data_IF_934398211482
#
_entry.id   IF_934398211482
#
_cell.length_a   1.000
_cell.length_b   1.000
_cell.length_c   1.000
_cell.angle_alpha   90.00
_cell.angle_beta   90.00
_cell.angle_gamma   90.00
#
_symmetry.space_group_name_H-M   'P 1'
#
loop_
_entity.id
_entity.type
_entity.pdbx_description
1 polymer ?
#
# COMPACT_ATOMS: atom_id res chain seq x y z
N UNK A 1 6.65 12.70 -3.84
CA UNK A 1 5.15 11.79 -2.82
C UNK A 1 5.00 11.95 -2.36
N UNK A 2 6.15 12.24 -0.69
CA UNK A 2 6.26 12.31 0.70
C UNK A 2 5.95 13.98 0.79
N UNK A 3 5.91 14.68 0.56
CA UNK A 3 5.76 16.35 0.47
C UNK A 3 4.35 16.42 0.25
N UNK A 4 3.61 15.42 -0.92
CA UNK A 4 2.22 16.01 -1.12
C UNK A 4 1.36 14.26 -1.39
N UNK A 5 1.49 13.83 -0.25
CA UNK A 5 0.73 12.75 0.32
C UNK A 5 -0.75 12.82 -0.26
N UNK A 6 -1.83 13.77 -0.12
CA UNK A 6 -2.95 13.58 -1.01
C UNK A 6 -3.20 13.25 -2.68
N UNK A 7 -1.78 13.73 -3.21
CA UNK A 7 -1.66 13.74 -4.71
C UNK A 7 -1.07 12.43 -5.05
N UNK A 8 -1.13 10.78 -4.26
CA UNK A 8 -0.62 9.99 -4.69
C UNK A 8 -1.27 9.16 -5.55
N UNK A 9 -2.18 9.48 -5.84
CA UNK A 9 -3.08 8.74 -7.18
C UNK A 9 -2.80 9.26 -8.49
N UNK A 10 -2.71 11.01 -8.35
CA UNK A 10 -2.19 11.76 -9.61
C UNK A 10 -0.72 11.86 -9.84
N UNK A 11 0.30 11.06 -8.99
CA UNK A 11 1.88 10.87 -9.40
C UNK A 11 1.64 9.80 -9.94
N UNK A 12 0.83 8.69 -9.57
CA UNK A 12 0.91 7.49 -9.87
C UNK A 12 0.25 7.25 -11.26
N UNK A 13 -0.93 7.99 -11.63
CA UNK A 13 -1.68 8.08 -13.23
C UNK A 13 -0.38 8.64 -13.75
N UNK A 14 0.22 9.89 -13.40
CA UNK A 14 0.94 10.21 -14.55
C UNK A 14 2.51 9.54 -15.26
N UNK A 15 2.57 8.80 -13.75
CA UNK A 15 3.66 7.63 -14.05
C UNK A 15 3.45 6.66 -15.30
N UNK A 16 1.90 6.09 -14.97
CA UNK A 16 1.34 5.19 -15.73
C UNK A 16 0.92 6.23 -17.00
N UNK A 17 1.47 6.93 -17.27
CA UNK A 17 1.19 7.62 -18.91
C UNK A 17 2.46 7.74 -19.55
N UNK A 18 4.24 7.77 -18.21
CA UNK A 18 4.99 7.64 -18.89
C UNK A 18 6.11 6.26 -18.61
N UNK A 19 5.31 5.62 -18.28
CA UNK A 19 5.86 4.01 -18.20
C UNK A 19 6.45 3.58 -19.59
N UNK A 20 5.27 3.93 -20.78
CA UNK A 20 5.65 3.62 -22.06
C UNK A 20 7.42 3.86 -22.98
N UNK A 21 6.98 5.45 -22.76
CA UNK A 21 7.85 6.18 -23.34
C UNK A 21 9.23 6.29 -22.70
N UNK A 22 9.00 6.21 -21.34
CA UNK A 22 10.49 6.18 -20.54
C UNK A 22 10.32 5.58 -19.42
N UNK A 23 10.51 4.14 -19.44
CA UNK A 23 10.22 2.72 -19.07
C UNK A 23 11.33 2.71 -17.69
N UNK A 24 12.85 3.46 -18.30
CA UNK A 24 14.12 3.26 -17.28
C UNK A 24 13.60 4.01 -16.71
N UNK A 25 13.67 5.60 -16.89
CA UNK A 25 13.06 6.56 -16.02
C UNK A 25 11.88 6.35 -15.13
N UNK A 26 10.91 5.59 -14.97
CA UNK A 26 9.86 5.32 -14.29
C UNK A 26 10.42 4.28 -13.05
N UNK A 27 11.11 2.91 -13.99
CA UNK A 27 12.14 2.10 -13.13
C UNK A 27 13.00 2.32 -12.07
N UNK A 28 13.93 3.47 -12.52
CA UNK A 28 14.53 3.74 -11.33
C UNK A 28 14.04 5.18 -10.20
N UNK A 29 12.81 5.28 -10.75
CA UNK A 29 11.68 6.10 -9.75
C UNK A 29 11.05 5.10 -9.00
N UNK A 30 10.61 4.45 -9.14
CA UNK A 30 10.25 2.88 -8.12
C UNK A 30 10.91 2.45 -7.64
N UNK A 31 12.42 1.95 -7.77
CA UNK A 31 13.78 1.24 -7.09
C UNK A 31 13.89 2.49 -6.00
N UNK A 32 14.05 4.01 -6.47
CA UNK A 32 14.04 4.80 -5.33
C UNK A 32 13.10 4.87 -4.30
N UNK A 33 11.54 5.15 -4.61
CA UNK A 33 10.56 4.48 -3.91
C UNK A 33 10.81 3.50 -2.80
N UNK A 34 11.11 2.46 -3.27
CA UNK A 34 10.85 1.29 -2.69
C UNK A 34 12.52 1.70 -1.50
N UNK A 35 13.85 1.96 -2.10
CA UNK A 35 15.06 2.18 -0.88
C UNK A 35 14.53 3.04 0.01
N UNK A 36 13.76 3.91 -0.66
CA UNK A 36 13.00 5.27 0.78
C UNK A 36 12.31 4.56 1.71
N UNK A 37 11.37 3.63 0.89
CA UNK A 37 10.51 2.93 1.94
C UNK A 37 10.75 1.72 3.13
N UNK A 38 12.47 1.23 2.26
CA UNK A 38 13.20 1.19 3.19
C UNK A 38 14.32 1.80 4.11
N UNK A 39 14.83 2.71 3.80
CA UNK A 39 15.49 3.67 4.34
C UNK A 39 14.79 4.41 5.37
N UNK A 40 13.52 4.41 5.96
CA UNK A 40 12.12 5.11 6.29
C UNK A 40 11.99 4.91 7.76
N UNK A 41 12.48 5.56 8.46
CA UNK A 41 12.18 6.11 10.18
C UNK A 41 10.70 6.49 10.66
N UNK A 42 10.15 7.41 8.98
CA UNK A 42 8.58 7.79 9.52
C UNK A 42 7.79 6.76 9.39
N UNK A 43 6.57 6.67 10.37
CA UNK A 43 5.72 5.67 10.02
C UNK A 43 4.87 6.71 8.88
N UNK A 44 4.81 8.03 8.95
CA UNK A 44 3.87 9.07 7.61
C UNK A 44 4.28 8.61 6.98
N UNK A 45 5.81 8.59 6.50
CA UNK A 45 6.30 8.42 5.21
C UNK A 45 6.20 6.91 4.57
N UNK A 46 6.42 5.64 5.53
CA UNK A 46 6.12 4.68 4.86
C UNK A 46 4.57 4.43 4.57
N UNK A 47 3.61 4.79 5.38
CA UNK A 47 2.29 4.73 5.07
C UNK A 47 2.06 5.43 3.50
N UNK A 48 2.57 6.97 3.21
CA UNK A 48 2.53 7.39 2.50
C UNK A 48 3.47 6.51 0.84
N UNK A 49 4.51 6.42 1.16
CA UNK A 49 5.03 5.26 0.31
C UNK A 49 4.05 3.90 -0.22
N UNK A 50 3.92 2.81 1.11
CA UNK A 50 2.70 2.14 0.22
C UNK A 50 1.81 2.12 -0.06
N UNK A 51 0.56 3.53 -0.22
CA UNK A 51 -0.01 3.94 -0.82
C UNK A 51 0.23 4.46 -2.22
N UNK A 52 1.77 5.05 -2.51
CA UNK A 52 1.94 5.18 -3.72
C UNK A 52 2.17 3.80 -4.41
N UNK A 53 2.98 2.93 -3.93
CA UNK A 53 3.36 1.49 -4.68
C UNK A 53 2.10 1.12 -4.83
N UNK A 54 1.42 1.06 -4.03
CA UNK A 54 -0.15 -0.01 -4.50
C UNK A 54 -1.03 0.92 -5.49
N UNK A 55 -0.92 2.30 -5.57
CA UNK A 55 -1.54 3.52 -6.78
C UNK A 55 -0.85 2.99 -8.16
N UNK A 56 0.84 2.88 -8.19
CA UNK A 56 1.78 2.56 -9.05
C UNK A 56 0.96 1.20 -9.63
N UNK A 57 0.61 0.17 -8.73
CA UNK A 57 0.04 -1.29 -9.22
C UNK A 57 -1.25 -1.53 -10.38
N UNK A 58 -1.93 -0.14 -8.88
CA UNK A 58 -3.34 0.19 -10.32
C UNK A 58 -3.32 0.68 -11.16
N UNK A 59 -2.52 1.75 -11.45
CA UNK A 59 -1.65 2.26 -12.92
C UNK A 59 -0.83 1.58 -13.94
N UNK A 60 -0.68 0.24 -13.48
CA UNK A 60 0.11 -1.08 -14.41
C UNK A 60 1.52 -0.44 -14.28
N UNK A 61 2.17 0.22 -13.48
CA UNK A 61 3.55 0.60 -13.53
C UNK A 61 4.25 -0.18 -13.00
N UNK A 62 3.84 -0.84 -12.18
CA UNK A 62 4.95 -2.01 -11.27
C UNK A 62 3.57 -3.56 -11.17
N UNK A 63 4.32 -4.67 -11.05
CA UNK A 63 3.66 -5.77 -10.93
C UNK A 63 2.92 -6.14 -9.33
N UNK A 64 1.65 -6.03 -9.46
CA UNK A 64 1.36 -6.24 -7.66
C UNK A 64 1.69 -6.95 -7.07
N UNK A 65 1.77 -8.56 -7.57
CA UNK A 65 2.44 -9.40 -6.96
C UNK A 65 3.92 -8.93 -6.55
N UNK A 66 5.05 -8.20 -6.78
CA UNK A 66 6.13 -7.37 -6.10
C UNK A 66 5.47 -6.63 -5.00
N UNK A 67 4.24 -5.58 -5.43
CA UNK A 67 3.75 -4.79 -4.09
C UNK A 67 3.70 -5.93 -2.95
N UNK A 68 2.71 -6.93 -3.04
CA UNK A 68 2.37 -7.77 -2.37
C UNK A 68 2.97 -8.42 -1.56
N UNK A 69 4.54 -8.62 -2.19
CA UNK A 69 5.63 -9.06 -1.53
C UNK A 69 6.68 -8.14 -0.07
N UNK A 70 6.18 -6.88 -0.92
CA UNK A 70 6.97 -6.10 -0.11
C UNK A 70 5.68 -5.86 1.19
N UNK A 71 4.20 -5.60 1.14
CA UNK A 71 3.19 -6.05 1.94
C UNK A 71 3.50 -6.96 2.90
N UNK A 72 3.53 -8.37 2.49
CA UNK A 72 3.75 -9.69 3.03
C UNK A 72 5.17 -9.80 3.85
N UNK A 73 6.15 -9.00 4.21
CA UNK A 73 7.27 -9.07 4.58
C UNK A 73 7.11 -7.85 5.71
N UNK A 74 6.31 -6.78 5.13
CA UNK A 74 5.94 -5.46 6.43
C UNK A 74 5.30 -6.38 7.74
N UNK A 75 4.31 -6.91 7.10
CA UNK A 75 3.37 -7.96 7.93
C UNK A 75 4.23 -9.17 8.68
N UNK A 76 5.15 -9.61 8.37
CA UNK A 76 6.07 -10.68 8.87
C UNK A 76 7.03 -9.90 9.80
N UNK A 77 7.69 -8.46 9.63
CA UNK A 77 7.96 -8.01 10.53
C UNK A 77 7.91 -7.82 11.90
N UNK A 78 6.12 -8.37 12.20
CA UNK A 78 5.80 -8.49 13.55
C UNK A 78 6.01 -9.84 14.52
N UNK A 79 6.88 -10.62 13.55
CA UNK A 79 7.22 -11.86 14.21
C UNK A 79 8.67 -11.60 14.48
N UNK A 80 9.41 -10.91 14.01
CA UNK A 80 11.16 -10.09 14.36
C UNK A 80 11.24 -10.20 15.78
N UNK A 81 12.06 -10.77 16.37
CA UNK A 81 12.70 -10.08 18.09
C UNK A 81 13.11 -8.46 17.87
N UNK A 82 13.57 -8.28 16.91
CA UNK A 82 14.39 -6.61 16.25
C UNK A 82 13.49 -5.79 16.51
N UNK A 83 11.85 -5.91 16.31
CA UNK A 83 10.70 -4.86 16.43
C UNK A 83 10.20 -4.45 17.61
N UNK A 84 10.41 -3.45 17.93
CA UNK A 84 9.98 -3.24 19.19
C UNK A 84 8.30 -3.03 19.14
N UNK A 85 7.87 -2.23 18.13
CA UNK A 85 6.65 -1.98 17.95
C UNK A 85 5.67 -2.92 16.64
N UNK A 86 5.44 -4.28 16.98
CA UNK A 86 5.82 -5.18 16.36
C UNK A 86 4.12 -4.83 15.33
N UNK A 87 3.44 -3.35 15.36
CA UNK A 87 1.91 -3.41 15.15
C UNK A 87 2.34 -2.14 13.98
N UNK A 88 3.66 -1.89 14.04
CA UNK A 88 3.93 -0.28 13.37
C UNK A 88 3.82 -0.72 11.76
N UNK A 89 4.94 -1.67 11.54
CA UNK A 89 4.85 -2.21 10.15
C UNK A 89 3.41 -2.76 9.25
N UNK A 90 2.67 -3.42 9.79
CA UNK A 90 1.41 -3.84 9.74
C UNK A 90 0.56 -2.72 9.63
N UNK A 91 0.41 -1.74 10.25
CA UNK A 91 -0.59 -0.55 10.02
C UNK A 91 -0.19 0.17 9.06
N UNK A 92 1.29 0.20 8.57
CA UNK A 92 1.95 0.97 7.20
C UNK A 92 1.28 0.17 6.02
N UNK A 93 1.61 -1.29 5.97
CA UNK A 93 1.06 -2.45 5.05
C UNK A 93 -0.49 -2.10 4.75
N UNK A 94 -1.16 -2.01 5.68
CA UNK A 94 -2.57 -1.86 5.66
C UNK A 94 -3.21 -0.70 4.91
N UNK A 95 -2.41 0.31 5.36
CA UNK A 95 -2.96 1.83 4.75
C UNK A 95 -2.29 1.46 3.31
N UNK A 96 -1.69 0.68 2.66
CA UNK A 96 -1.63 0.69 1.09
C UNK A 96 -3.03 -0.47 0.33
N UNK A 97 -2.98 -0.94 1.08
CA UNK A 97 -4.15 -1.84 1.19
C UNK A 97 -5.78 -1.04 1.01
N UNK A 98 -5.98 0.57 1.60
CA UNK A 98 -6.87 1.20 1.45
C UNK A 98 -6.86 1.37 0.21
N UNK A 99 -6.38 1.61 -0.80
CA UNK A 99 -6.42 2.26 -2.26
C UNK A 99 -6.31 0.63 -3.11
N UNK A 100 -6.00 -0.63 -3.17
CA UNK A 100 -6.35 -1.49 -3.65
C UNK A 100 -7.43 -1.14 -4.85
N UNK A 101 -7.27 -1.47 -6.27
CA UNK A 101 -8.77 -1.44 -7.00
C UNK A 101 -9.20 -2.63 -6.61
N UNK A 102 -10.28 -3.42 -7.01
CA UNK A 102 -11.24 -4.17 -7.44
C UNK A 102 -10.65 -5.43 -8.20
N UNK A 103 -10.17 -4.99 -9.14
CA UNK A 103 -9.31 -5.87 -10.19
C UNK A 103 -8.05 -6.54 -9.34
N UNK A 104 -6.82 -5.64 -9.01
CA UNK A 104 -6.02 -6.29 -8.29
C UNK A 104 -6.75 -7.02 -7.41
N UNK A 105 -7.91 -6.87 -6.12
CA UNK A 105 -8.21 -7.15 -5.03
C UNK A 105 -8.60 -8.59 -5.82
N UNK A 106 -9.69 -9.07 -6.78
CA UNK A 106 -9.63 -9.83 -7.28
C UNK A 106 -9.27 -10.88 -7.77
N UNK A 107 -7.61 -10.43 -8.35
CA UNK A 107 -6.38 -11.39 -9.00
C UNK A 107 -6.27 -12.20 -7.59
N UNK A 108 -5.56 -10.88 -6.72
CA UNK A 108 -4.92 -11.29 -5.38
C UNK A 108 -5.47 -11.61 -4.31
N UNK A 109 -7.17 -12.46 -4.30
CA UNK A 109 -8.12 -12.74 -3.33
C UNK A 109 -7.46 -13.22 -2.23
N UNK A 110 -6.75 -14.00 -1.91
CA UNK A 110 -6.62 -15.25 -0.91
C UNK A 110 -5.25 -14.65 -0.11
N UNK A 111 -4.31 -14.22 -0.99
CA UNK A 111 -2.92 -13.42 -0.34
C UNK A 111 -3.76 -12.00 0.61
N UNK A 112 -4.50 -10.98 -0.33
CA UNK A 112 -5.31 -9.97 0.52
C UNK A 112 -5.70 -10.10 2.09
N UNK A 113 -6.74 -10.83 1.19
CA UNK A 113 -7.74 -11.66 2.53
C UNK A 113 -6.63 -12.66 4.01
N UNK A 114 -5.75 -13.12 3.34
CA UNK A 114 -5.12 -13.50 4.53
C UNK A 114 -4.12 -12.22 5.80
N UNK A 115 -3.46 -11.24 4.62
CA UNK A 115 -3.24 -9.70 5.39
C UNK A 115 -4.16 -9.39 6.21
N UNK A 116 -5.40 -9.43 5.68
CA UNK A 116 -6.43 -8.98 6.33
C UNK A 116 -6.54 -9.86 8.08
N UNK A 117 -6.96 -11.06 7.60
CA UNK A 117 -7.09 -12.25 8.46
C UNK A 117 -5.73 -11.93 9.75
N UNK A 118 -5.04 -11.52 9.60
CA UNK A 118 -3.66 -11.39 10.75
C UNK A 118 -3.90 -9.63 11.41
N UNK A 119 -4.54 -9.22 10.86
CA UNK A 119 -4.77 -7.35 10.98
C UNK A 119 -5.98 -7.26 12.22
N UNK A 120 -7.23 -8.48 11.71
CA UNK A 120 -8.23 -8.80 12.65
C UNK A 120 -7.60 -9.50 14.02
N UNK A 121 -6.72 -10.85 14.00
CA UNK A 121 -5.91 -11.12 14.83
C UNK A 121 -5.47 -10.16 15.91
N UNK A 122 -4.57 -9.35 15.53
CA UNK A 122 -3.74 -8.21 16.02
C UNK A 122 -5.13 -7.27 16.97
N UNK A 123 -6.03 -6.78 16.29
CA UNK A 123 -7.26 -5.83 16.67
C UNK A 123 -7.93 -6.92 17.88
N UNK A 124 -8.11 -8.42 17.80
CA UNK A 124 -8.44 -8.62 18.45
C UNK A 124 -7.81 -9.07 19.97
N UNK A 125 -6.62 -8.92 19.79
CA UNK A 125 -5.32 -9.15 21.17
C UNK A 125 -5.11 -7.80 21.78
N UNK A 126 -5.69 -7.07 21.14
CA UNK A 126 -5.46 -5.30 21.45
C UNK A 126 -6.60 -5.23 22.34
N UNK A 127 -7.87 -5.72 21.91
CA UNK A 127 -9.18 -5.23 22.36
C UNK A 127 -9.38 -6.04 23.69
N UNK A 128 -8.33 -7.36 23.70
CA UNK A 128 -8.32 -8.32 25.09
C UNK A 128 -7.58 -7.34 25.90
N UNK A 129 -6.15 -6.97 25.58
CA UNK A 129 -5.22 -5.61 26.37
C UNK A 129 -5.76 -4.86 27.13
N UNK A 130 -6.58 -4.13 26.01
CA UNK A 130 -7.50 -3.10 26.63
C UNK A 130 -8.78 -3.56 27.69
N UNK A 131 -9.43 -4.12 27.62
CA UNK A 131 -10.28 -4.29 28.31
C UNK A 131 -9.57 -4.72 29.63
N UNK A 132 -8.52 -5.49 30.00
CA UNK A 132 -8.14 -5.56 30.90
C UNK A 132 -7.45 -4.47 31.65
N UNK A 133 -6.59 -3.18 30.51
CA UNK A 133 -6.38 -1.87 31.16
C UNK A 133 -7.22 -0.85 31.90
N UNK A 134 -8.58 -0.93 30.69
CA UNK A 134 -9.77 -0.56 30.96
C UNK A 134 -10.74 -0.72 32.26
N UNK A 135 -10.03 -1.74 32.27
CA UNK A 135 -11.03 -2.31 33.90
C UNK A 135 -10.33 -1.72 34.94
N UNK A 136 -8.58 -1.22 34.69
CA UNK A 136 -7.93 -0.53 35.79
C UNK A 136 -7.98 0.84 35.60
N UNK A 137 -8.44 1.65 34.67
CA UNK A 137 -8.72 2.80 34.43
C UNK A 137 -10.40 3.51 34.23
N UNK A 138 -11.34 2.66 33.94
CA UNK A 138 -12.55 2.89 34.19
C UNK A 138 -13.36 3.21 35.15
N UNK A 139 -12.07 3.24 36.25
CA UNK A 139 -12.39 3.90 37.81
C UNK A 139 -12.10 5.56 37.63
N UNK A 140 -11.92 6.09 36.34
CA UNK A 140 -11.75 6.83 36.40
C UNK A 140 -11.71 8.13 35.07
N UNK A 141 -12.24 7.69 33.98
CA UNK A 141 -12.66 8.50 32.79
C UNK A 141 -13.59 8.32 32.17
N UNK A 142 -14.57 8.82 31.48
CA UNK A 142 -15.53 8.58 30.63
C UNK A 142 -14.69 8.90 28.65
N UNK A 143 -13.55 8.96 28.86
CA UNK A 143 -13.05 9.12 27.25
C UNK A 143 -12.13 8.06 26.83
N UNK A 144 -12.65 7.00 26.24
CA UNK A 144 -12.21 5.81 25.38
C UNK A 144 -12.29 6.21 24.40
N UNK A 145 -11.33 6.45 23.67
CA UNK A 145 -10.73 7.49 22.05
C UNK A 145 -10.35 6.04 21.71
N UNK A 146 -11.87 5.49 20.03
CA UNK A 146 -11.24 4.68 19.45
C UNK A 146 -9.29 4.44 18.68
N UNK A 147 -8.93 3.26 18.82
CA UNK A 147 -7.87 3.90 18.29
C UNK A 147 -7.47 3.33 17.26
N UNK A 148 -6.93 3.95 15.84
CA UNK A 148 -6.51 4.52 15.23
C UNK A 148 -6.05 3.07 14.34
N UNK A 149 -5.59 2.68 14.73
CA UNK A 149 -5.41 0.63 14.37
C UNK A 149 -6.89 0.31 14.14
N UNK A 150 -7.37 -0.04 15.07
CA UNK A 150 -8.60 -0.82 14.89
C UNK A 150 -10.07 0.18 13.73
N UNK A 151 -10.02 1.61 14.13
CA UNK A 151 -10.79 2.12 13.01
C UNK A 151 -10.46 1.69 11.20
N UNK A 152 -8.76 1.24 11.27
CA UNK A 152 -8.02 0.85 9.89
C UNK A 152 -8.70 -0.19 9.50
N UNK A 153 -8.50 -1.32 10.50
CA UNK A 153 -9.35 -2.58 10.09
C UNK A 153 -10.68 -2.69 9.72
N UNK A 154 -11.32 -1.89 10.50
CA UNK A 154 -13.01 -1.56 10.22
C UNK A 154 -13.28 -1.11 8.58
N UNK A 155 -12.50 0.04 8.82
CA UNK A 155 -12.34 0.75 7.16
C UNK A 155 -11.95 -0.07 6.41
N UNK A 156 -11.10 -1.01 6.68
CA UNK A 156 -10.90 -2.07 5.24
C UNK A 156 -11.69 -3.57 5.08
N UNK A 157 -12.39 -4.08 6.10
CA UNK A 157 -13.09 -4.76 6.50
C UNK A 157 -14.63 -4.16 5.71
N UNK A 158 -14.85 -2.77 5.88
CA UNK A 158 -15.96 -2.53 5.27
C UNK A 158 -15.88 -1.47 3.73
N UNK A 159 -14.57 -1.48 3.14
CA UNK A 159 -13.94 -1.69 1.91
C UNK A 159 -14.25 -3.05 1.20
N UNK A 160 -13.53 -3.93 1.55
CA UNK A 160 -13.39 -5.02 1.23
C UNK A 160 -15.15 -5.99 0.97
N UNK A 161 -15.81 -5.44 1.76
CA UNK A 161 -16.99 -5.87 1.51
C UNK A 161 -18.11 -5.33 0.94
N UNK A 162 -18.04 -4.26 1.16
CA UNK A 162 -18.86 -3.45 -0.09
C UNK A 162 -18.47 -2.42 -1.51
N UNK A 163 -16.74 -2.55 -1.34
CA UNK A 163 -16.34 -2.06 -2.69
C UNK A 163 -15.68 -3.44 -3.57
N UNK A 164 -14.77 -3.55 -3.14
CA UNK A 164 -13.84 -4.44 -3.89
C UNK A 164 -14.60 -6.33 -3.79
N UNK A 165 -15.49 -6.52 -2.85
CA UNK A 165 -16.45 -7.54 -3.30
C UNK A 165 -17.71 -7.59 -4.22
N UNK A 166 -18.21 -6.47 -4.10
CA UNK A 166 -18.66 -5.94 -4.82
C UNK A 166 -19.23 -5.59 -6.20
N UNK A 167 -18.17 -4.52 -6.68
CA UNK A 167 -17.68 -4.39 -8.27
C UNK A 167 -16.83 -5.70 -8.90
N UNK A 168 -18.18 -6.34 -9.65
CA UNK A 168 -17.01 -7.68 -10.68
C UNK A 168 -16.88 -6.00 -11.81
N UNK A 169 -16.71 -5.08 -11.59
CA UNK A 169 -16.00 -4.00 -12.67
C UNK A 169 -14.59 -4.44 -12.43
N UNK A 170 -14.22 -4.45 -13.80
CA UNK A 170 -12.40 -5.27 -14.18
C UNK A 170 -11.83 -3.69 -14.43
N UNK A 171 -12.21 -2.63 -13.73
CA UNK A 171 -11.98 -1.19 -13.62
C UNK A 171 -11.45 -0.36 -12.56
N UNK A 172 -10.22 -0.02 -12.47
CA UNK A 172 -9.50 1.39 -11.64
C UNK A 172 -10.52 2.08 -11.27
N UNK A 173 -11.03 2.79 -10.05
CA UNK A 173 -11.52 4.06 -10.28
C UNK A 173 -10.72 5.00 -10.65
N UNK A 174 -9.28 5.05 -10.30
CA UNK A 174 -8.62 5.70 -11.22
C UNK A 174 -8.42 5.61 -12.46
N UNK A 175 -9.35 4.91 -13.22
CA UNK A 175 -9.10 4.49 -15.21
C UNK A 175 -8.58 6.10 -15.77
N UNK A 176 -7.75 5.74 -15.96
CA UNK A 176 -6.95 6.44 -17.83
C UNK A 176 -7.48 5.80 -18.57
N UNK A 177 -8.46 5.01 -18.80
CA UNK A 177 -9.33 4.76 -19.77
C UNK A 177 -9.99 5.73 -20.86
N UNK A 178 -10.41 6.59 -20.33
CA UNK A 178 -10.63 7.55 -20.97
C UNK A 178 -9.50 8.16 -21.96
N UNK A 179 -8.37 8.43 -21.35
CA UNK A 179 -7.07 8.38 -22.13
C UNK A 179 -6.36 7.53 -22.91
N UNK A 180 -6.67 5.98 -22.70
CA UNK A 180 -6.56 5.40 -23.85
C UNK A 180 -7.42 5.18 -25.03
N UNK A 181 -8.69 5.69 -24.38
CA UNK A 181 -9.53 5.91 -25.62
C UNK A 181 -9.81 6.70 -26.48
N UNK A 182 -9.41 8.21 -25.60
CA UNK A 182 -9.48 9.58 -26.43
C UNK A 182 -7.70 9.80 -26.92
N UNK A 183 -7.91 9.38 -28.36
CA UNK A 183 -6.80 9.64 -29.22
C UNK A 183 -6.53 11.22 -29.27
N UNK A 184 -5.95 11.83 -28.73
CA UNK A 184 -5.10 13.04 -27.61
C UNK A 184 -3.68 12.78 -27.94
N UNK A 185 -2.80 11.38 -28.25
CA UNK A 185 -1.84 11.29 -28.27
C UNK A 185 -2.10 12.40 -30.13
N UNK A 186 -1.72 13.35 -30.24
CA UNK A 186 -1.34 14.31 -31.20
C UNK A 186 -1.00 13.18 -32.60
N UNK A 187 -2.32 12.99 -33.51
CA UNK A 187 -1.79 11.96 -34.54
C UNK A 187 -0.87 12.37 -35.31
N UNK A 188 0.49 11.57 -35.04
CA UNK A 188 1.59 11.43 -35.65
C UNK A 188 1.25 10.48 -36.23
N UNK A 189 1.00 10.35 -37.27
CA UNK A 189 0.44 9.35 -38.68
C UNK A 189 1.64 8.26 -38.09
N UNK A 190 1.76 7.06 -37.54
CA UNK A 190 2.25 5.84 -37.85
C UNK A 190 1.50 4.92 -37.21
N UNK A 191 1.21 3.90 -38.56
CA UNK A 191 0.36 3.01 -38.54
C UNK A 191 1.40 2.04 -36.92
N UNK A 192 0.93 1.90 -35.97
CA UNK A 192 1.09 1.34 -34.74
C UNK A 192 0.43 0.12 -34.59
N UNK A 193 1.13 -1.23 -34.86
CA UNK A 193 1.08 -2.34 -35.42
C UNK A 193 0.03 -2.90 -33.37
N UNK A 194 -0.90 -4.14 -33.95
CA UNK A 194 -1.78 -4.67 -32.40
C UNK A 194 -0.65 -4.83 -30.95
N UNK A 195 0.67 -5.18 -31.40
CA UNK A 195 1.37 -5.50 -30.37
C UNK A 195 1.78 -4.10 -29.04
N UNK A 196 1.20 -3.43 -29.33
CA UNK A 196 1.39 -1.92 -28.82
C UNK A 196 0.61 -1.95 -27.76
N UNK A 197 -0.21 -2.53 -27.36
CA UNK A 197 -1.49 -2.62 -26.48
C UNK A 197 -1.01 -3.50 -25.28
N UNK A 198 0.21 -4.30 -25.21
CA UNK A 198 0.86 -4.34 -23.90
C UNK A 198 1.52 -3.64 -22.95
N UNK A 199 0.91 -2.90 -21.95
CA UNK A 199 1.84 -1.84 -21.15
C UNK A 199 2.93 -2.88 -20.63
N UNK A 200 4.14 -2.87 -20.77
CA UNK A 200 4.85 -3.54 -20.22
C UNK A 200 4.99 -3.27 -18.61
N UNK A 201 4.79 -4.52 -17.87
CA UNK A 201 4.84 -4.19 -16.53
C UNK A 201 6.27 -4.58 -15.90
N UNK A 202 6.59 -3.75 -14.70
CA UNK A 202 7.64 -3.70 -14.43
C UNK A 202 7.80 -5.21 -13.28
N UNK A 203 8.43 -6.19 -13.94
CA UNK A 203 8.88 -7.00 -12.38
C UNK A 203 9.57 -6.54 -11.43
N UNK A 204 9.56 -6.42 -9.91
CA UNK A 204 10.28 -5.57 -9.38
C UNK A 204 11.09 -7.05 -8.51
N UNK A 205 13.12 -6.63 -8.58
CA UNK A 205 13.54 -7.84 -8.56
C UNK A 205 13.58 -7.63 -6.81
N UNK A 206 12.95 -8.57 -5.71
CA UNK A 206 13.40 -8.25 -4.32
C UNK A 206 14.72 -8.67 -3.77
N UNK A 207 15.91 -8.66 -4.52
CA UNK A 207 17.44 -8.80 -4.40
C UNK A 207 17.54 -7.92 -3.52
N UNK A 208 16.56 -6.77 -2.95
CA UNK A 208 16.89 -5.52 -1.85
C UNK A 208 16.65 -5.33 -1.01
N UNK A 209 15.66 -6.27 -0.96
CA UNK A 209 15.10 -6.51 0.66
C UNK A 209 15.68 -6.86 2.04
N UNK A 210 16.47 -7.62 1.63
CA UNK A 210 17.36 -7.66 2.72
C UNK A 210 18.17 -6.23 3.52
N UNK A 211 18.38 -5.08 2.70
CA UNK A 211 18.10 -4.28 2.79
C UNK A 211 17.30 -3.37 4.04
N UNK A 212 15.87 -3.51 4.19
CA UNK A 212 14.98 -3.51 5.00
C UNK A 212 15.73 -3.20 6.41
N UNK A 213 15.62 -1.77 7.01
CA UNK A 213 16.46 -1.73 8.52
C UNK A 213 15.87 -2.60 9.04
N UNK A 214 17.29 -3.17 9.76
CA UNK A 214 17.28 -3.95 11.00
C UNK A 214 16.77 -3.31 12.66
N UNK A 215 17.05 -1.82 12.36
CA UNK A 215 17.15 -1.31 14.01
C UNK A 215 15.67 -0.29 13.96
N UNK A 216 15.37 -0.32 14.81
CA UNK A 216 14.34 0.98 15.38
C UNK A 216 15.13 0.98 16.62
N UNK A 217 15.89 2.18 17.12
CA UNK A 217 16.05 2.36 18.31
C UNK A 217 15.47 4.00 18.69
N UNK A 218 13.91 3.57 19.34
CA UNK A 218 12.86 4.73 19.71
C UNK A 218 13.63 4.80 20.95
N UNK A 219 14.98 6.15 21.46
CA UNK A 219 15.03 6.75 22.42
C UNK A 219 14.43 8.19 22.19
N UNK A 220 12.81 8.11 23.16
CA UNK A 220 12.53 9.08 23.26
C UNK A 220 13.25 10.26 24.10
N UNK A 221 13.34 11.29 23.63
CA UNK A 221 14.13 12.16 24.67
C UNK A 221 13.02 12.73 25.57
N UNK A 222 13.46 11.99 26.62
CA UNK A 222 12.43 13.36 28.10
C UNK A 222 13.00 14.28 28.18
N UNK A 223 12.44 15.59 27.74
CA UNK A 223 12.35 16.87 28.18
C UNK A 223 11.22 17.93 28.08
#
# INVERSE_FOLDING_TARGET
VTYLPQKTSVYAAWLGLLVRPHRVFVTELVDRAAELLGDCSSVLAMKILMRFLVELANCRCVLFDSVLAVIQELVELRNSEEVHNKEMPVYAALHGLLVISPALYKDNREAVDAIIAIAQEMKKGRAERRSKLASCVAASSEFVQEDDFDRLVEALLSMRDQVWRAEESNESPVLLRPYEMAGLAPKLAVNQPEHMLEVPTIEWRLDRIDALPRCFPFRIPLT
#
